data_IF_825002925621
#
_entry.id   IF_825002925621
#
_cell.length_a   1.000
_cell.length_b   1.000
_cell.length_c   1.000
_cell.angle_alpha   90.00
_cell.angle_beta   90.00
_cell.angle_gamma   90.00
#
_symmetry.space_group_name_H-M   'P 1'
#
loop_
_entity.id
_entity.type
_entity.pdbx_description
1 polymer ?
#
# COMPACT_ATOMS: atom_id res chain seq x y z
N UNK A 1 7.28 13.98 -31.76
CA UNK A 1 8.24 12.95 -32.17
C UNK A 1 7.94 11.47 -31.18
N UNK A 2 6.64 11.09 -31.84
CA UNK A 2 6.14 9.77 -31.00
C UNK A 2 7.64 8.61 -31.44
N UNK A 3 7.57 8.40 -29.77
CA UNK A 3 8.22 7.32 -29.38
C UNK A 3 7.21 5.92 -28.69
N UNK A 4 7.20 4.79 -29.75
CA UNK A 4 6.30 3.95 -29.05
C UNK A 4 7.72 2.81 -28.76
N UNK A 5 6.85 2.43 -27.33
CA UNK A 5 7.99 1.39 -26.24
C UNK A 5 7.03 0.22 -26.87
N UNK A 6 7.49 -0.43 -27.48
CA UNK A 6 7.24 -1.64 -27.27
C UNK A 6 7.89 -2.60 -26.05
N UNK A 7 7.15 -2.65 -25.00
CA UNK A 7 7.80 -3.39 -23.63
C UNK A 7 7.82 -4.83 -23.81
N UNK A 8 8.63 -5.72 -24.36
CA UNK A 8 9.41 -6.79 -24.49
C UNK A 8 9.46 -7.53 -22.59
N UNK A 9 8.74 -8.22 -22.08
CA UNK A 9 8.41 -8.99 -20.84
C UNK A 9 10.10 -9.55 -20.96
N UNK A 10 11.14 -8.88 -19.97
CA UNK A 10 11.86 -9.76 -19.95
C UNK A 10 12.07 -10.74 -18.70
N UNK A 11 11.26 -11.50 -17.92
CA UNK A 11 11.13 -12.46 -17.02
C UNK A 11 12.49 -13.12 -17.11
N UNK A 12 13.38 -12.27 -16.11
CA UNK A 12 14.70 -13.32 -16.00
C UNK A 12 14.43 -13.97 -14.69
N UNK A 13 14.09 -15.10 -14.50
CA UNK A 13 13.65 -15.68 -13.60
C UNK A 13 15.42 -16.06 -12.79
N UNK A 14 15.82 -15.22 -11.93
CA UNK A 14 16.54 -15.48 -10.41
C UNK A 14 16.04 -16.01 -9.48
N UNK A 15 15.78 -17.61 -9.52
CA UNK A 15 16.05 -18.35 -8.35
C UNK A 15 16.22 -17.63 -6.93
N UNK A 16 15.25 -16.98 -6.44
CA UNK A 16 14.94 -16.61 -4.79
C UNK A 16 15.63 -17.36 -4.03
N UNK A 17 16.81 -17.10 -3.27
CA UNK A 17 17.01 -18.09 -2.33
C UNK A 17 15.79 -18.22 -1.45
N UNK A 18 16.05 -20.00 -1.11
CA UNK A 18 14.68 -20.21 0.04
C UNK A 18 14.72 -18.83 1.48
N UNK A 19 13.68 -18.50 1.62
CA UNK A 19 13.90 -18.05 3.02
C UNK A 19 14.26 -18.98 3.74
N UNK A 20 14.93 -18.95 5.34
CA UNK A 20 14.95 -19.41 6.32
C UNK A 20 13.65 -19.33 7.06
N UNK A 21 13.48 -20.51 7.23
CA UNK A 21 11.81 -20.77 7.55
C UNK A 21 12.33 -20.77 9.81
N UNK A 22 11.56 -19.32 9.93
CA UNK A 22 11.82 -18.78 11.46
C UNK A 22 11.29 -20.05 12.25
N UNK A 23 11.95 -20.37 13.24
CA UNK A 23 11.21 -21.02 14.57
C UNK A 23 9.76 -20.30 15.06
N UNK A 24 9.18 -21.28 15.42
CA UNK A 24 7.46 -20.87 15.91
C UNK A 24 7.44 -20.28 16.74
N UNK A 25 7.57 -18.71 17.28
CA UNK A 25 7.15 -18.23 19.04
C UNK A 25 7.12 -16.75 18.92
N UNK A 26 7.67 -16.22 18.27
CA UNK A 26 7.59 -14.70 18.31
C UNK A 26 6.64 -13.83 16.95
N UNK A 27 6.25 -12.73 17.65
CA UNK A 27 5.22 -11.71 17.05
C UNK A 27 5.81 -11.26 15.14
N UNK A 28 7.37 -11.57 15.54
CA UNK A 28 7.84 -10.53 14.28
C UNK A 28 7.90 -11.56 13.25
N UNK A 29 6.89 -12.76 12.93
CA UNK A 29 6.64 -13.72 12.20
C UNK A 29 5.28 -13.37 11.46
N UNK A 30 4.34 -12.90 12.16
CA UNK A 30 3.31 -12.60 11.79
C UNK A 30 3.07 -11.53 10.81
N UNK A 31 2.44 -11.41 9.47
CA UNK A 31 2.74 -10.88 8.27
C UNK A 31 3.19 -11.07 7.17
N UNK A 32 4.35 -12.06 7.27
CA UNK A 32 5.56 -12.23 6.29
C UNK A 32 4.93 -13.20 5.27
N UNK A 33 3.89 -14.16 5.59
CA UNK A 33 3.80 -15.38 4.64
C UNK A 33 3.03 -14.02 3.60
N UNK A 34 3.22 -14.55 2.48
CA UNK A 34 2.13 -13.94 1.29
C UNK A 34 1.43 -15.04 0.75
N UNK A 35 1.27 -16.43 1.35
CA UNK A 35 0.15 -17.08 0.75
C UNK A 35 0.03 -17.63 -0.60
N UNK A 36 1.57 -17.72 -0.56
CA UNK A 36 2.07 -17.95 -2.43
C UNK A 36 2.06 -19.80 -2.84
N UNK A 37 1.61 -20.52 -1.79
CA UNK A 37 2.09 -22.20 -2.17
C UNK A 37 3.37 -22.12 -2.58
N UNK A 38 4.30 -21.16 -2.48
CA UNK A 38 5.77 -21.40 -3.49
C UNK A 38 5.93 -20.48 -4.35
N UNK A 39 4.59 -20.19 -5.24
CA UNK A 39 5.08 -19.02 -5.62
C UNK A 39 5.58 -17.82 -4.80
N UNK A 40 6.62 -17.02 -6.12
CA UNK A 40 7.17 -16.01 -5.57
C UNK A 40 7.23 -14.52 -5.99
N UNK A 41 6.28 -14.72 -6.82
CA UNK A 41 6.29 -12.73 -7.78
C UNK A 41 5.10 -12.88 -7.55
N UNK A 42 4.88 -11.14 -7.30
CA UNK A 42 4.20 -10.62 -7.27
C UNK A 42 3.72 -9.53 -8.46
N UNK A 43 2.86 -9.47 -9.08
CA UNK A 43 2.58 -8.52 -10.31
C UNK A 43 2.00 -6.84 -9.68
N UNK A 44 2.34 -5.92 -9.88
CA UNK A 44 1.33 -4.38 -9.96
C UNK A 44 0.70 -4.30 -11.28
N UNK A 45 -0.58 -4.66 -11.40
CA UNK A 45 -1.23 -4.32 -12.45
C UNK A 45 -2.31 -2.90 -12.23
N UNK A 46 -1.60 -1.96 -11.98
CA UNK A 46 -1.21 -0.39 -11.76
C UNK A 46 -2.11 0.24 -12.71
N UNK A 47 -3.92 0.55 -12.23
CA UNK A 47 -4.70 1.55 -12.62
C UNK A 47 -5.51 0.61 -13.44
N UNK A 48 -5.59 -0.56 -13.59
CA UNK A 48 -6.30 -1.68 -14.25
C UNK A 48 -7.69 -2.10 -13.52
N UNK A 49 -8.46 -1.74 -14.41
CA UNK A 49 -10.27 -2.43 -13.86
C UNK A 49 -10.45 -3.72 -13.67
N UNK A 50 -10.73 -4.22 -12.64
CA UNK A 50 -11.42 -5.11 -11.76
C UNK A 50 -11.53 -6.33 -12.63
N UNK A 51 -12.59 -6.13 -13.83
CA UNK A 51 -12.55 -7.25 -14.65
C UNK A 51 -11.49 -7.66 -15.27
N UNK A 52 -10.53 -6.88 -15.74
CA UNK A 52 -9.12 -6.80 -16.79
C UNK A 52 -8.17 -7.74 -15.74
N UNK A 53 -8.02 -7.20 -14.56
CA UNK A 53 -7.28 -8.04 -13.57
C UNK A 53 -7.91 -9.70 -13.28
N UNK A 54 -8.86 -9.75 -13.34
CA UNK A 54 -9.64 -11.21 -13.18
C UNK A 54 -9.68 -12.22 -14.29
N UNK A 55 -9.16 -11.12 -15.83
CA UNK A 55 -9.01 -11.99 -16.85
C UNK A 55 -7.49 -12.03 -16.71
N UNK A 56 -6.90 -11.86 -16.74
CA UNK A 56 -5.27 -11.92 -16.41
C UNK A 56 -5.01 -12.78 -15.05
N UNK A 57 -5.92 -13.06 -14.44
CA UNK A 57 -5.56 -13.88 -13.00
C UNK A 57 -5.31 -15.51 -14.17
N UNK A 58 -6.70 -16.02 -14.64
CA UNK A 58 -6.69 -16.67 -15.78
C UNK A 58 -5.67 -17.15 -16.79
N UNK A 59 -5.98 -15.99 -17.53
CA UNK A 59 -5.47 -16.46 -19.12
C UNK A 59 -3.61 -16.23 -18.57
N UNK A 60 -3.23 -15.77 -17.81
CA UNK A 60 -1.75 -14.96 -17.98
C UNK A 60 -1.19 -15.90 -16.21
N UNK A 61 -1.46 -14.79 -15.36
CA UNK A 61 -1.00 -15.14 -14.21
C UNK A 61 -0.92 -16.41 -13.22
N UNK A 62 -2.10 -17.29 -13.14
CA UNK A 62 -2.00 -18.31 -12.86
C UNK A 62 -1.56 -19.64 -13.77
N UNK A 63 -1.56 -19.43 -15.13
CA UNK A 63 -0.85 -20.13 -15.61
C UNK A 63 1.19 -19.92 -15.81
N UNK A 64 1.30 -19.20 -15.22
CA UNK A 64 2.69 -18.67 -15.14
C UNK A 64 3.41 -18.63 -13.82
N UNK A 65 2.47 -19.25 -12.75
CA UNK A 65 2.96 -19.53 -11.54
C UNK A 65 3.27 -18.06 -10.82
N UNK A 66 2.83 -17.27 -11.59
CA UNK A 66 2.97 -15.49 -10.32
C UNK A 66 1.96 -15.73 -9.21
N UNK A 67 2.63 -15.59 -7.69
CA UNK A 67 2.10 -15.54 -6.53
C UNK A 67 0.75 -14.64 -6.80
N UNK A 68 0.62 -13.21 -7.04
CA UNK A 68 -0.67 -12.55 -6.65
C UNK A 68 -0.53 -11.01 -7.47
N UNK A 69 -1.34 -10.42 -7.46
CA UNK A 69 -1.30 -9.23 -7.89
C UNK A 69 -1.59 -8.08 -6.75
N UNK A 70 -0.96 -6.91 -6.70
CA UNK A 70 -0.91 -5.94 -6.02
C UNK A 70 -1.83 -4.91 -7.16
N UNK A 71 -3.34 -4.58 -6.40
CA UNK A 71 -3.89 -3.95 -7.13
C UNK A 71 -4.44 -1.97 -6.57
N UNK A 72 -4.41 -1.56 -7.22
CA UNK A 72 -4.28 0.00 -6.76
C UNK A 72 -5.53 0.39 -6.20
N UNK A 73 -5.86 1.72 -5.20
CA UNK A 73 -6.48 1.70 -3.94
C UNK A 73 -7.91 1.40 -4.32
N UNK A 74 -8.48 0.14 -3.75
CA UNK A 74 -10.04 0.21 -4.30
C UNK A 74 -11.05 1.17 -3.26
N UNK A 75 -10.78 1.51 -2.77
CA UNK A 75 -11.70 2.53 -1.98
C UNK A 75 -12.72 3.76 -2.32
N UNK A 76 -13.23 4.39 -2.56
CA UNK A 76 -14.05 5.59 -2.39
C UNK A 76 -12.73 6.69 -2.88
N UNK A 77 -12.40 7.65 -3.78
CA UNK A 77 -11.17 8.71 -3.50
C UNK A 77 -11.99 9.83 -4.43
N UNK A 78 -11.75 10.71 -4.21
CA UNK A 78 -11.65 12.40 -4.71
C UNK A 78 -11.58 12.31 -6.37
N UNK A 79 -12.44 12.90 -6.78
CA UNK A 79 -12.26 13.11 -8.66
C UNK A 79 -11.76 14.68 -8.39
N UNK A 80 -10.81 13.96 -9.95
CA UNK A 80 -10.01 15.47 -10.32
C UNK A 80 -10.53 15.62 -11.81
N UNK A 81 -10.95 17.08 -12.49
CA UNK A 81 -10.98 17.18 -13.03
C UNK A 81 -10.03 17.80 -14.28
N UNK A 82 -8.85 18.58 -13.14
CA UNK A 82 -7.84 19.63 -14.15
C UNK A 82 -6.33 18.46 -13.15
N UNK A 83 -5.88 17.87 -13.92
CA UNK A 83 -5.55 17.26 -15.49
C UNK A 83 -7.27 16.02 -14.93
N UNK A 84 -7.59 15.59 -15.90
CA UNK A 84 -9.01 14.51 -16.07
C UNK A 84 -8.43 13.64 -15.72
N UNK A 85 -8.72 12.96 -14.42
CA UNK A 85 -8.72 11.71 -13.82
C UNK A 85 -7.43 11.22 -13.90
N UNK A 86 -6.69 11.67 -12.76
CA UNK A 86 -4.93 11.65 -12.76
C UNK A 86 -5.13 10.48 -12.00
N UNK A 87 -3.91 9.34 -12.21
CA UNK A 87 -3.84 8.48 -11.43
C UNK A 87 -3.59 8.43 -10.08
N UNK A 88 -2.75 9.48 -9.24
CA UNK A 88 -3.02 10.20 -8.43
C UNK A 88 -4.16 10.38 -7.33
N UNK A 89 -4.86 10.62 -8.26
CA UNK A 89 -6.76 10.91 -7.20
C UNK A 89 -7.22 9.81 -6.39
N UNK A 90 -6.58 8.57 -6.63
CA UNK A 90 -6.77 7.19 -6.05
C UNK A 90 -6.20 7.12 -4.56
N UNK A 91 -5.35 8.07 -4.62
CA UNK A 91 -4.71 8.12 -3.05
C UNK A 91 -4.92 9.32 -2.19
N UNK A 92 -6.21 10.08 -2.71
CA UNK A 92 -6.99 10.85 -1.96
C UNK A 92 -8.57 10.05 -1.57
N UNK A 93 -8.30 9.52 -0.38
CA UNK A 93 -9.19 8.53 -0.24
C UNK A 93 -10.28 9.79 0.38
N UNK A 94 -11.93 9.46 0.46
CA UNK A 94 -13.11 10.05 0.72
C UNK A 94 -14.34 8.93 1.66
N UNK A 95 -13.94 7.65 1.34
CA UNK A 95 -14.69 6.91 2.08
C UNK A 95 -13.55 5.38 1.88
N UNK A 96 -14.10 4.38 2.83
CA UNK A 96 -13.41 2.51 2.92
C UNK A 96 -15.13 1.96 1.81
N UNK A 97 -15.60 2.44 0.87
CA UNK A 97 -16.51 2.23 0.46
C UNK A 97 -15.55 1.69 -1.04
N UNK A 98 -16.08 0.11 -1.30
CA UNK A 98 -15.60 -0.54 -2.49
C UNK A 98 -16.13 -0.11 -4.14
N UNK A 99 -15.54 1.09 -4.04
CA UNK A 99 -16.40 1.51 -5.28
C UNK A 99 -15.28 2.91 -6.02
N UNK A 100 -13.90 2.36 -7.05
CA UNK A 100 -13.01 3.35 -7.81
C UNK A 100 -13.36 3.43 -9.23
N UNK A 101 -12.20 3.99 -9.88
CA UNK A 101 -12.30 4.32 -11.29
C UNK A 101 -11.88 2.70 -11.97
N UNK A 102 -11.58 1.59 -10.55
CA UNK A 102 -11.05 0.24 -11.82
C UNK A 102 -12.72 -0.94 -11.47
N UNK A 103 -13.99 0.11 -10.56
CA UNK A 103 -15.14 -0.75 -10.81
C UNK A 103 -16.05 -0.81 -9.15
N UNK A 104 -16.81 -0.90 -9.44
CA UNK A 104 -17.80 -1.77 -8.15
C UNK A 104 -17.05 -2.65 -7.58
N UNK A 105 -17.89 -2.79 -5.69
CA UNK A 105 -17.97 -3.65 -5.35
C UNK A 105 -18.12 -5.11 -5.99
N UNK A 106 -19.07 -5.36 -6.49
CA UNK A 106 -19.52 -6.63 -7.17
C UNK A 106 -18.54 -7.42 -8.11
N UNK A 107 -17.67 -5.94 -8.97
CA UNK A 107 -16.55 -6.54 -9.86
C UNK A 107 -14.92 -6.58 -8.91
N UNK A 108 -14.80 -6.38 -7.86
CA UNK A 108 -13.62 -6.20 -6.94
C UNK A 108 -14.34 -7.84 -6.39
N UNK A 109 -15.30 -8.03 -6.05
CA UNK A 109 -15.45 -9.33 -5.33
C UNK A 109 -15.12 -10.68 -6.33
N UNK A 110 -15.86 -10.38 -7.91
CA UNK A 110 -15.97 -10.89 -8.76
C UNK A 110 -14.27 -11.40 -8.98
N UNK A 111 -13.42 -10.47 -9.12
CA UNK A 111 -12.02 -10.56 -9.50
C UNK A 111 -11.38 -11.00 -8.12
N UNK A 112 -11.83 -10.86 -6.84
CA UNK A 112 -10.66 -11.89 -6.21
C UNK A 112 -11.12 -13.27 -6.44
N UNK A 113 -12.32 -13.56 -6.65
CA UNK A 113 -13.19 -14.57 -5.80
C UNK A 113 -12.15 -15.82 -7.35
N UNK A 114 -11.99 -14.77 -8.68
CA UNK A 114 -11.82 -15.14 -9.63
C UNK A 114 -10.06 -15.54 -9.74
N UNK A 115 -9.34 -14.98 -9.50
CA UNK A 115 -7.74 -14.90 -9.07
C UNK A 115 -7.27 -15.92 -8.04
N UNK A 116 -8.12 -16.02 -6.79
CA UNK A 116 -8.15 -16.80 -6.37
C UNK A 116 -9.07 -18.49 -6.98
N UNK A 117 -9.18 -18.41 -7.53
CA UNK A 117 -9.49 -19.90 -8.48
C UNK A 117 -8.57 -20.02 -9.23
N UNK A 118 -7.54 -19.32 -9.54
CA UNK A 118 -6.65 -19.53 -10.60
C UNK A 118 -5.06 -19.47 -9.49
N UNK A 119 -5.33 -19.50 -8.51
CA UNK A 119 -4.15 -19.95 -7.63
C UNK A 119 -3.22 -18.39 -7.09
N UNK A 120 -4.13 -17.37 -8.01
CA UNK A 120 -3.51 -15.69 -7.50
C UNK A 120 -3.97 -14.75 -6.61
N UNK A 121 -3.10 -14.98 -5.67
CA UNK A 121 -3.03 -13.62 -4.57
C UNK A 121 -4.09 -12.63 -5.12
N UNK A 122 -5.06 -11.52 -3.78
CA UNK A 122 -5.02 -10.47 -4.38
C UNK A 122 -4.44 -9.45 -3.09
N UNK A 123 -3.37 -8.15 -3.14
CA UNK A 123 -2.67 -7.83 -2.29
C UNK A 123 -3.53 -6.24 -2.56
N UNK A 124 -4.09 -5.79 -1.61
CA UNK A 124 -4.95 -4.26 -2.10
C UNK A 124 -3.87 -2.95 -1.64
N UNK A 125 -3.59 -2.13 -2.20
CA UNK A 125 -3.13 -0.59 -1.99
C UNK A 125 -4.11 -0.04 -1.03
N UNK A 126 -3.81 0.05 0.25
CA UNK A 126 -4.53 0.78 1.59
C UNK A 126 -4.33 1.89 2.00
N UNK A 127 -4.70 3.14 1.02
CA UNK A 127 -4.65 4.06 1.61
C UNK A 127 -5.11 4.66 2.94
N UNK A 128 -4.86 4.99 4.22
CA UNK A 128 -5.40 5.46 5.19
C UNK A 128 -4.86 6.57 6.04
N UNK A 129 -3.40 6.37 5.72
CA UNK A 129 -2.51 7.62 6.23
C UNK A 129 -3.39 9.32 6.17
N UNK A 130 -4.00 9.07 5.27
CA UNK A 130 -4.53 10.48 5.08
C UNK A 130 -5.49 10.48 4.23
N UNK A 131 -7.21 11.34 3.89
CA UNK A 131 -8.26 11.27 3.44
C UNK A 131 -7.50 11.99 2.06
N UNK A 132 -8.57 13.10 1.20
CA UNK A 132 -8.90 13.77 0.33
C UNK A 132 -7.92 15.25 0.27
N UNK A 133 -7.14 16.36 -0.48
CA UNK A 133 -6.22 17.32 -0.02
C UNK A 133 -7.33 18.26 0.30
N UNK A 134 -7.08 19.42 1.23
CA UNK A 134 -7.12 20.19 1.70
C UNK A 134 -7.58 21.28 0.37
N UNK A 135 -8.85 21.92 0.19
CA UNK A 135 -9.19 22.71 -1.19
C UNK A 135 -10.59 21.78 -1.51
N UNK A 136 -10.33 20.52 -1.43
CA UNK A 136 -11.54 19.86 -1.81
C UNK A 136 -13.11 19.54 -1.55
N UNK A 137 -13.82 19.38 -2.29
CA UNK A 137 -15.39 18.83 -1.65
C UNK A 137 -15.78 18.80 -2.58
N UNK A 138 -17.06 18.17 -2.38
CA UNK A 138 -17.79 17.70 -2.96
C UNK A 138 -18.35 15.88 -2.98
N UNK A 139 -18.62 15.30 -4.19
CA UNK A 139 -18.50 13.74 -4.40
C UNK A 139 -17.32 12.58 -4.31
N UNK A 140 -17.19 12.07 -3.88
CA UNK A 140 -16.03 10.94 -3.90
C UNK A 140 -17.20 9.97 -5.63
N UNK A 141 -15.77 9.33 -5.74
CA UNK A 141 -15.76 8.60 -7.00
C UNK A 141 -17.24 6.97 -6.46
N UNK A 142 -17.77 7.12 -5.36
CA UNK A 142 -19.04 6.42 -4.37
C UNK A 142 -20.11 7.11 -4.80
N UNK A 143 -19.51 8.72 -4.68
CA UNK A 143 -20.94 9.51 -4.21
C UNK A 143 -21.24 9.93 -3.21
N UNK A 144 -20.20 9.39 -2.28
CA UNK A 144 -20.02 10.10 -0.87
C UNK A 144 -19.61 11.94 -0.75
N UNK A 145 -20.26 12.68 -0.23
CA UNK A 145 -20.01 13.61 0.60
C UNK A 145 -18.86 14.16 0.88
N UNK A 146 -18.24 14.53 0.88
CA UNK A 146 -17.19 15.34 1.94
C UNK A 146 -16.63 16.76 1.26
N UNK A 147 -15.78 17.26 2.53
CA UNK A 147 -15.28 18.50 2.40
C UNK A 147 -13.72 18.64 3.42
N UNK A 148 -13.00 18.65 2.43
CA UNK A 148 -11.52 18.49 2.93
C UNK A 148 -10.83 19.41 3.74
N UNK A 149 -11.66 20.84 3.94
CA UNK A 149 -11.50 22.27 4.28
C UNK A 149 -11.65 22.07 5.79
N UNK A 150 -12.78 21.34 6.23
CA UNK A 150 -13.67 20.83 7.25
C UNK A 150 -13.61 19.55 7.79
N UNK A 151 -12.57 19.06 7.34
CA UNK A 151 -12.13 17.61 7.64
C UNK A 151 -13.32 16.48 7.74
N UNK A 152 -14.64 16.88 6.97
CA UNK A 152 -15.86 16.17 7.19
C UNK A 152 -15.61 14.87 6.28
N UNK A 153 -15.74 13.74 6.47
CA UNK A 153 -16.04 12.30 5.67
C UNK A 153 -16.98 11.57 6.37
N UNK A 154 -18.32 12.16 5.97
CA UNK A 154 -19.59 11.28 6.71
C UNK A 154 -19.32 9.84 6.37
N UNK A 155 -18.87 9.32 5.49
CA UNK A 155 -19.01 7.94 4.92
C UNK A 155 -17.70 7.07 6.06
N UNK A 156 -16.93 7.71 6.51
CA UNK A 156 -16.15 7.11 7.06
C UNK A 156 -16.88 7.87 8.70
N UNK A 157 -17.71 8.44 8.95
CA UNK A 157 -17.93 9.34 10.14
C UNK A 157 -16.52 10.44 10.22
N UNK A 158 -15.67 10.31 10.00
CA UNK A 158 -14.39 11.68 10.08
C UNK A 158 -14.63 12.74 9.99
N UNK A 159 -14.23 13.54 11.44
CA UNK A 159 -14.49 14.82 11.53
C UNK A 159 -13.38 15.12 12.05
N UNK A 160 -12.99 16.66 12.61
CA UNK A 160 -11.60 17.39 13.19
C UNK A 160 -11.16 16.57 13.99
N UNK A 161 -11.88 15.66 14.85
CA UNK A 161 -11.07 14.91 16.31
C UNK A 161 -10.27 14.15 15.85
N UNK A 162 -10.63 13.28 14.68
CA UNK A 162 -9.77 12.40 13.58
C UNK A 162 -8.58 12.67 12.78
N UNK A 163 -8.35 13.91 12.66
CA UNK A 163 -7.16 14.21 11.96
C UNK A 163 -6.03 14.88 12.94
N UNK A 164 -4.44 14.85 12.60
CA UNK A 164 -3.86 15.98 13.42
C UNK A 164 -3.83 17.31 12.82
N UNK A 165 -3.84 18.26 13.72
CA UNK A 165 -4.07 19.66 13.81
C UNK A 165 -3.04 20.10 14.34
N UNK A 166 -3.07 21.79 14.07
CA UNK A 166 -1.89 22.53 14.66
C UNK A 166 -0.92 22.12 16.08
N UNK A 167 -2.17 21.56 16.74
CA UNK A 167 -1.38 21.20 18.28
C UNK A 167 -0.42 19.59 17.91
N UNK A 168 -0.76 19.11 17.45
CA UNK A 168 0.17 17.62 17.16
C UNK A 168 1.24 17.74 15.93
N UNK A 169 0.63 18.85 14.88
CA UNK A 169 2.04 19.60 13.93
C UNK A 169 2.43 20.19 14.39
N UNK A 170 4.28 20.00 14.36
CA UNK A 170 5.57 20.92 14.83
C UNK A 170 5.30 22.25 14.21
N UNK A 171 4.98 21.61 12.49
CA UNK A 171 4.94 23.00 11.63
C UNK A 171 3.76 23.70 11.88
N UNK A 172 4.69 25.23 11.44
CA UNK A 172 3.90 26.38 11.37
C UNK A 172 2.39 26.42 10.49
N UNK A 173 2.63 25.86 9.59
CA UNK A 173 1.87 26.09 8.07
C UNK A 173 1.48 24.24 8.15
N UNK A 174 1.16 23.04 9.09
CA UNK A 174 0.78 22.28 9.48
C UNK A 174 1.37 20.92 8.19
N UNK A 175 2.20 21.43 7.66
CA UNK A 175 2.46 20.89 6.58
C UNK A 175 4.00 20.10 6.75
N UNK A 176 4.56 19.38 6.26
CA UNK A 176 6.09 18.35 6.18
C UNK A 176 7.11 19.68 5.35
N UNK A 177 7.71 20.23 5.69
CA UNK A 177 8.92 21.00 5.68
C UNK A 177 10.06 20.37 5.79
N UNK A 178 10.19 19.61 7.01
CA UNK A 178 12.04 19.14 7.55
C UNK A 178 11.93 17.59 7.84
N UNK A 179 11.96 17.29 6.89
CA UNK A 179 12.51 15.25 6.28
C UNK A 179 13.28 14.66 7.52
N UNK A 180 13.94 15.65 8.33
CA UNK A 180 14.55 14.86 9.55
C UNK A 180 14.12 15.31 10.62
N UNK A 181 12.62 15.79 10.95
CA UNK A 181 11.96 15.82 12.13
C UNK A 181 11.25 13.89 12.21
N UNK A 182 10.60 13.47 13.08
CA UNK A 182 9.99 12.29 13.23
C UNK A 182 8.67 12.72 13.36
N UNK A 183 8.55 14.04 14.00
CA UNK A 183 7.49 14.15 14.51
C UNK A 183 6.68 14.87 13.59
N UNK A 184 7.64 15.88 12.74
CA UNK A 184 6.82 16.44 11.50
C UNK A 184 6.77 15.66 10.40
N UNK A 185 7.07 14.67 10.40
CA UNK A 185 6.97 13.65 8.94
C UNK A 185 5.77 12.91 9.14
N UNK A 186 5.24 13.03 10.75
CA UNK A 186 4.52 11.63 11.11
C UNK A 186 3.27 12.31 11.51
N UNK A 187 3.05 13.55 11.56
CA UNK A 187 2.13 14.59 12.41
C UNK A 187 1.30 15.68 11.33
N UNK A 188 1.99 16.11 10.53
CA UNK A 188 1.85 16.88 9.31
C UNK A 188 1.50 16.64 8.12
N UNK A 189 0.43 17.49 7.48
CA UNK A 189 0.19 16.86 5.89
C UNK A 189 1.37 16.83 5.09
N UNK A 190 1.33 15.79 4.45
CA UNK A 190 2.05 15.17 3.13
C UNK A 190 1.30 15.80 2.53
N UNK A 191 1.95 17.02 1.61
CA UNK A 191 1.71 17.41 -0.19
C UNK A 191 -0.04 18.39 0.34
N UNK A 192 -0.37 18.31 1.27
CA UNK A 192 -1.83 19.02 1.36
C UNK A 192 -2.57 18.14 1.54
N UNK A 193 -2.14 16.72 2.03
CA UNK A 193 -3.49 15.59 1.99
C UNK A 193 -4.08 15.92 3.85
N UNK A 194 -5.28 15.59 3.79
CA UNK A 194 -5.74 15.92 5.51
C UNK A 194 -5.38 14.13 6.24
N UNK A 195 -4.23 14.81 7.15
CA UNK A 195 -3.32 13.98 7.78
C UNK A 195 -4.24 13.09 9.34
N UNK A 196 -4.52 11.83 8.73
CA UNK A 196 -5.37 10.99 9.84
C UNK A 196 -4.31 10.82 11.15
N UNK A 197 -5.11 10.72 12.13
CA UNK A 197 -4.32 10.93 13.70
C UNK A 197 -4.58 9.26 13.77
N UNK A 198 -4.11 8.28 13.60
CA UNK A 198 -4.22 7.17 13.55
C UNK A 198 -3.77 6.39 14.69
N UNK A 199 -3.53 7.72 15.98
CA UNK A 199 -3.60 7.00 17.57
C UNK A 199 -4.82 7.17 18.22
N UNK A 200 -5.56 7.67 17.85
CA UNK A 200 -7.36 7.27 17.69
C UNK A 200 -8.02 6.40 18.10
N UNK A 201 -8.68 5.85 18.95
CA UNK A 201 -8.98 4.22 18.87
C UNK A 201 -10.29 4.41 18.19
N UNK A 202 -11.08 5.49 17.48
CA UNK A 202 -12.29 5.86 16.42
C UNK A 202 -11.68 5.78 15.00
N UNK A 203 -10.62 6.10 14.90
CA UNK A 203 -9.82 5.61 13.78
C UNK A 203 -9.27 4.48 13.39
N UNK A 204 -8.41 4.12 14.64
CA UNK A 204 -8.23 2.78 14.69
C UNK A 204 -9.13 1.18 14.37
N UNK A 205 -10.14 1.73 14.96
CA UNK A 205 -11.76 1.12 14.53
C UNK A 205 -11.81 1.55 13.05
N UNK A 206 -12.49 2.29 12.21
CA UNK A 206 -12.68 2.42 11.03
C UNK A 206 -11.38 1.59 9.92
N UNK A 207 -10.37 1.70 10.24
CA UNK A 207 -9.58 1.18 9.45
C UNK A 207 -9.32 0.09 9.57
N UNK A 208 -9.42 -0.46 10.78
CA UNK A 208 -9.23 -2.04 11.10
C UNK A 208 -10.65 -2.77 10.21
N UNK A 209 -11.60 -1.73 10.52
CA UNK A 209 -13.37 -2.60 10.00
C UNK A 209 -12.99 -2.71 8.21
N UNK A 210 -12.13 -1.55 7.72
CA UNK A 210 -12.38 -1.40 6.88
C UNK A 210 -11.04 -2.74 6.05
N UNK A 211 -10.12 -2.68 6.53
CA UNK A 211 -9.09 -4.27 5.80
C UNK A 211 -9.60 -5.17 6.22
N UNK A 212 -10.09 -6.00 7.43
CA UNK A 212 -10.77 -6.80 8.05
C UNK A 212 -11.93 -7.38 6.59
N UNK A 213 -12.61 -6.31 6.64
CA UNK A 213 -13.52 -6.23 5.74
C UNK A 213 -13.22 -7.08 4.38
N UNK A 214 -12.32 -6.27 3.40
CA UNK A 214 -11.39 -7.11 2.74
C UNK A 214 -10.47 -8.13 3.09
N UNK A 215 -9.65 -8.54 3.89
CA UNK A 215 -10.07 -9.59 4.39
C UNK A 215 -11.28 -11.09 3.95
N UNK A 216 -12.17 -10.35 4.62
CA UNK A 216 -13.06 -11.15 4.93
C UNK A 216 -13.80 -11.32 3.06
N UNK A 217 -13.54 -10.30 2.06
CA UNK A 217 -13.42 -11.03 0.65
C UNK A 217 -12.57 -11.81 0.28
N UNK A 218 -11.88 -11.89 0.67
CA UNK A 218 -10.49 -12.92 0.23
C UNK A 218 -9.56 -12.41 0.12
N UNK A 219 -9.04 -10.89 0.28
CA UNK A 219 -7.37 -10.33 0.15
C UNK A 219 -6.59 -11.02 0.74
N UNK A 220 -5.19 -11.29 0.30
CA UNK A 220 -4.14 -12.01 1.24
C UNK A 220 -3.52 -11.06 2.25
N UNK A 221 -3.87 -9.75 1.91
CA UNK A 221 -2.57 -9.27 2.47
C UNK A 221 -2.71 -7.32 1.78
N UNK A 222 -1.94 -6.71 1.93
CA UNK A 222 -2.05 -5.34 1.57
C UNK A 222 -0.55 -4.85 1.96
N UNK A 223 -0.42 -3.68 0.76
CA UNK A 223 0.78 -2.82 0.53
C UNK A 223 -0.02 -1.25 1.07
N UNK A 224 0.84 -1.12 2.40
CA UNK A 224 0.12 0.29 3.25
C UNK A 224 0.71 1.32 2.68
N UNK A 225 0.10 2.54 2.29
CA UNK A 225 0.07 3.43 1.53
C UNK A 225 1.30 4.65 2.10
N UNK A 226 2.11 5.43 2.38
CA UNK A 226 3.02 6.26 3.06
C UNK A 226 3.15 5.84 4.68
N UNK A 227 3.27 4.72 4.33
CA UNK A 227 3.85 3.87 5.99
C UNK A 227 4.94 4.73 6.41
N UNK A 228 6.08 5.13 5.93
CA UNK A 228 6.94 6.70 6.37
C UNK A 228 6.01 7.47 7.31
N UNK A 229 4.71 8.23 7.10
CA UNK A 229 4.02 8.93 7.33
C UNK A 229 3.04 8.17 8.59
N UNK A 230 3.31 7.38 9.28
CA UNK A 230 2.67 6.91 9.90
C UNK A 230 3.66 6.47 11.41
N UNK A 231 3.26 6.24 12.34
CA UNK A 231 3.83 5.74 13.78
C UNK A 231 4.13 4.37 13.96
N UNK A 232 4.85 3.43 13.73
CA UNK A 232 5.23 2.02 13.81
C UNK A 232 4.27 1.71 15.00
N UNK A 233 4.01 2.24 16.46
CA UNK A 233 2.91 1.75 16.66
C UNK A 233 1.75 1.85 16.86
N UNK A 234 1.52 2.80 15.90
CA UNK A 234 -0.23 3.10 15.75
C UNK A 234 -0.53 1.93 14.14
N UNK A 235 0.38 1.51 13.88
CA UNK A 235 0.29 0.53 12.66
C UNK A 235 0.50 -0.75 13.20
N UNK A 236 1.20 -0.95 14.09
CA UNK A 236 1.19 -2.23 14.95
C UNK A 236 -0.17 -2.05 15.52
N UNK A 237 -1.01 -1.03 16.30
CA UNK A 237 -2.20 -1.23 16.81
C UNK A 237 -3.10 -1.43 15.90
N UNK A 238 -3.11 -0.90 14.91
CA UNK A 238 -4.33 -1.38 13.96
C UNK A 238 -4.48 -3.24 13.14
N UNK A 239 -2.63 -3.15 13.31
CA UNK A 239 -2.41 -4.92 12.93
C UNK A 239 -2.94 -5.63 13.58
N UNK A 240 -2.50 -5.25 14.55
CA UNK A 240 -3.10 -5.95 16.05
C UNK A 240 -4.67 -6.54 15.95
N UNK A 241 -5.70 -6.25 15.26
CA UNK A 241 -7.13 -5.69 15.42
C UNK A 241 -7.45 -6.62 13.72
N UNK A 242 -6.40 -7.12 12.73
CA UNK A 242 -6.92 -7.80 11.82
C UNK A 242 -7.19 -9.07 12.20
N UNK A 243 -8.20 -9.96 11.34
CA UNK A 243 -8.66 -11.05 11.39
C UNK A 243 -7.86 -12.26 10.91
N UNK A 244 -7.54 -13.17 10.89
CA UNK A 244 -7.15 -13.80 10.00
C UNK A 244 -7.74 -14.18 8.89
N UNK A 245 -7.00 -14.39 7.90
CA UNK A 245 -7.60 -14.88 6.78
C UNK A 245 -9.05 -15.72 6.66
N UNK A 246 -9.47 -16.35 5.63
CA UNK A 246 -10.56 -16.87 5.67
C UNK A 246 -10.07 -18.26 6.00
N UNK A 247 -8.97 -18.83 5.02
CA UNK A 247 -8.01 -19.63 4.65
C UNK A 247 -6.71 -20.17 6.02
N UNK A 248 -6.55 -19.39 7.01
CA UNK A 248 -6.17 -19.40 7.52
C UNK A 248 -4.71 -18.51 7.84
N UNK A 249 -4.39 -17.84 8.87
CA UNK A 249 -3.01 -17.51 9.18
C UNK A 249 -3.35 -15.61 8.60
N UNK A 250 -2.10 -14.79 9.15
CA UNK A 250 -2.07 -13.33 9.16
C UNK A 250 -2.45 -13.10 7.21
N UNK A 251 -2.87 -12.10 7.36
CA UNK A 251 -2.19 -10.82 5.98
C UNK A 251 -1.30 -10.95 5.89
N UNK A 252 -0.83 -11.32 4.36
CA UNK A 252 0.48 -10.52 4.56
C UNK A 252 0.57 -9.17 4.23
N UNK A 253 1.45 -7.85 4.89
CA UNK A 253 1.72 -6.63 4.80
C UNK A 253 3.27 -6.50 4.38
N UNK A 254 3.42 -5.64 3.55
CA UNK A 254 4.09 -4.76 3.17
C UNK A 254 4.36 -3.17 3.35
N UNK A 255 5.34 -2.55 3.90
CA UNK A 255 5.14 -1.31 4.87
C UNK A 255 5.86 -0.18 3.12
N UNK A 256 4.82 0.61 2.33
CA UNK A 256 5.88 1.77 1.68
C UNK A 256 6.18 2.70 2.56
N UNK A 257 7.86 2.53 2.49
CA UNK A 257 8.56 3.42 3.46
C UNK A 257 10.02 4.06 2.55
N UNK A 258 9.58 4.52 2.05
CA UNK A 258 10.54 5.70 0.93
C UNK A 258 11.35 6.05 1.77
N UNK A 259 12.63 5.25 1.23
CA UNK A 259 14.44 5.69 1.88
C UNK A 259 15.54 4.84 1.15
N UNK A 260 15.87 6.35 0.51
CA UNK A 260 17.41 5.91 0.32
C UNK A 260 18.79 5.93 0.98
N UNK A 261 18.57 5.76 1.71
CA UNK A 261 20.04 5.14 2.60
C UNK A 261 20.09 6.26 3.67
N UNK A 262 19.89 7.65 3.68
CA UNK A 262 20.04 8.41 4.59
C UNK A 262 18.65 9.15 5.64
N UNK A 263 17.80 9.03 5.60
CA UNK A 263 16.44 9.47 6.19
C UNK A 263 16.96 9.37 7.32
N UNK A 264 16.05 9.79 8.03
CA UNK A 264 15.73 10.23 9.47
C UNK A 264 15.02 8.81 9.90
N UNK A 265 13.75 8.68 9.19
CA UNK A 265 13.23 7.54 9.59
C UNK A 265 13.84 6.07 8.72
N UNK A 266 14.16 5.29 9.95
CA UNK A 266 14.62 3.89 9.21
C UNK A 266 13.66 2.53 8.82
N UNK A 267 13.54 2.25 8.02
CA UNK A 267 12.94 0.92 7.44
C UNK A 267 13.03 -0.04 8.47
N UNK A 268 13.94 -0.21 8.96
CA UNK A 268 14.05 -1.24 10.14
C UNK A 268 13.07 -0.58 11.58
N UNK A 269 12.16 0.35 11.89
CA UNK A 269 11.06 0.63 12.25
C UNK A 269 10.10 0.05 11.89
N UNK A 270 10.12 -0.98 10.92
CA UNK A 270 8.88 -1.00 10.27
C UNK A 270 8.87 -3.05 10.35
N UNK A 271 10.63 -3.39 9.92
CA UNK A 271 10.45 -4.68 9.64
C UNK A 271 9.86 -5.69 10.62
N UNK A 272 9.31 -5.55 12.04
CA UNK A 272 9.03 -6.40 12.87
C UNK A 272 7.21 -6.08 12.62
N UNK A 273 6.69 -5.34 11.96
CA UNK A 273 5.54 -5.50 11.56
C UNK A 273 5.17 -5.75 10.20
N UNK A 274 6.18 -6.55 9.43
CA UNK A 274 6.34 -6.74 7.85
C UNK A 274 6.98 -6.36 7.04
N UNK A 275 6.99 -7.04 6.01
CA UNK A 275 7.94 -6.50 4.53
C UNK A 275 7.82 -4.33 4.83
N UNK A 276 9.17 -4.58 3.95
CA UNK A 276 9.41 -3.14 3.67
C UNK A 276 9.76 -3.01 2.26
N UNK A 277 9.03 -1.71 1.50
CA UNK A 277 9.63 -1.89 -0.05
C UNK A 277 10.88 -1.19 0.14
N UNK A 278 12.19 -1.84 -0.53
CA UNK A 278 13.53 -1.55 -0.40
C UNK A 278 13.40 -0.71 -1.82
N UNK A 279 14.08 0.82 -1.55
CA UNK A 279 13.67 1.80 -2.64
C UNK A 279 15.24 1.76 -3.12
N UNK A 280 16.56 1.79 -2.28
CA UNK A 280 17.88 1.27 -2.93
C UNK A 280 17.76 0.32 -3.68
N UNK A 281 16.82 -1.08 -3.87
CA UNK A 281 17.17 -2.18 -4.67
C UNK A 281 17.38 -1.42 -6.26
N UNK A 282 16.33 -0.96 -6.64
CA UNK A 282 16.55 -0.68 -7.85
C UNK A 282 17.46 -0.04 -8.35
N UNK A 283 17.51 1.25 -7.70
CA UNK A 283 18.89 2.19 -7.39
C UNK A 283 20.37 1.72 -7.92
N UNK A 284 20.20 0.39 -7.12
CA UNK A 284 22.15 -0.67 -6.96
C UNK A 284 21.80 -1.35 -8.27
N UNK A 285 20.79 -2.20 -8.72
CA UNK A 285 20.27 -2.76 -9.74
C UNK A 285 20.40 -1.82 -11.10
N UNK A 286 20.02 -0.47 -11.21
CA UNK A 286 20.39 0.72 -12.31
C UNK A 286 21.74 0.84 -12.17
N UNK A 287 22.43 1.15 -11.09
CA UNK A 287 23.95 0.87 -10.80
C UNK A 287 25.24 -0.16 -11.59
N UNK A 288 24.71 -1.41 -11.10
CA UNK A 288 24.79 -2.43 -11.36
C UNK A 288 25.40 -3.34 -12.79
N UNK A 289 23.86 -2.65 -13.75
CA UNK A 289 23.90 -2.62 -15.06
C UNK A 289 24.71 -1.31 -15.94
N UNK A 290 25.00 -0.28 -15.00
CA UNK A 290 26.10 0.53 -16.25
C UNK A 290 27.34 0.70 -15.65
N UNK A 291 27.34 -0.25 -14.49
CA UNK A 291 29.04 0.53 -13.78
C UNK A 291 29.76 -0.57 -12.95
N UNK A 292 28.68 -1.89 -13.43
CA UNK A 292 29.50 -3.51 -12.97
C UNK A 292 29.09 -3.98 -11.89
N UNK A 293 28.86 -5.18 -11.90
CA UNK A 293 28.29 -5.99 -10.74
C UNK A 293 28.74 -5.86 -9.64
N UNK A 294 29.65 -5.53 -9.14
CA UNK A 294 30.48 -5.48 -7.85
C UNK A 294 29.26 -4.28 -7.42
N UNK A 295 28.64 -3.69 -7.62
CA UNK A 295 27.71 -2.23 -7.52
C UNK A 295 26.49 -3.12 -6.55
N UNK A 296 25.98 -4.46 -6.97
CA UNK A 296 24.87 -5.50 -6.10
C UNK A 296 25.94 -5.40 -4.56
N UNK A 297 26.90 -5.83 -4.32
CA UNK A 297 26.74 -6.13 -3.37
C UNK A 297 27.16 -4.93 -1.85
N UNK A 298 26.63 -3.83 -2.54
CA UNK A 298 25.93 -3.00 -1.54
C UNK A 298 24.73 -3.56 -0.83
N UNK A 299 24.01 -4.40 -1.20
CA UNK A 299 22.80 -4.68 -1.50
C UNK A 299 22.83 -6.02 -0.37
N UNK A 300 23.63 -6.56 0.34
CA UNK A 300 23.82 -7.46 1.00
C UNK A 300 24.52 -7.09 2.42
N UNK A 301 23.73 -6.55 3.46
CA UNK A 301 24.27 -6.05 4.36
C UNK A 301 22.70 -5.11 5.35
N UNK A 302 21.78 -5.29 5.17
CA UNK A 302 20.66 -4.37 5.51
C UNK A 302 19.28 -5.41 6.11
N UNK A 303 19.53 -6.34 6.28
CA UNK A 303 18.38 -6.60 6.77
C UNK A 303 18.14 -7.82 5.25
N UNK A 304 17.03 -9.42 6.20
CA UNK A 304 17.09 -10.33 4.86
C UNK A 304 15.27 -10.42 4.28
N UNK A 305 14.68 -9.21 4.94
CA UNK A 305 13.32 -9.03 4.88
C UNK A 305 12.55 -8.00 3.79
N UNK A 306 12.96 -7.69 2.40
CA UNK A 306 12.28 -7.06 1.03
C UNK A 306 11.64 -7.14 0.59
N UNK A 307 10.48 -6.52 0.08
CA UNK A 307 9.99 -6.44 -1.21
C UNK A 307 10.47 -5.43 -1.82
N UNK A 308 10.95 -6.25 -2.88
CA UNK A 308 11.44 -5.12 -4.40
C UNK A 308 10.08 -5.22 -5.34
N UNK A 309 9.04 -4.38 -5.27
CA UNK A 309 8.55 -3.95 -6.13
C UNK A 309 9.41 -3.12 -7.53
N UNK A 310 9.16 -4.10 -8.71
CA UNK A 310 9.43 -3.39 -9.73
C UNK A 310 8.45 -2.85 -10.58
N UNK A 311 8.32 -1.14 -10.18
CA UNK A 311 7.62 -0.65 -10.85
C UNK A 311 7.86 -0.20 -12.16
N UNK A 312 7.45 -0.37 -13.06
CA UNK A 312 7.92 0.13 -14.64
C UNK A 312 6.86 1.07 -14.83
#
# INVERSE_FOLDING_TARGET
MLALWLSTLVCLGLKAAALPSSPPGGRHDDYLDPHCGGRQVIVQLFDWRWIDVAAECERCLGRNEFCGVQVSPPNEHALVDSPPAPWWQRYQAVSYKLHSDSGTEAEFISMVNNCKAAGVRIYVDAVFNNMAEVGRFGKGSAGSTYDSDFREFPAVPYGLDDFHDASSCPSKNTFVNDYNNPGEVRNCSYIGRTDVDQSKEHVREKVSEYLNRLIQLGVAGFRIDLAKFMWPRDLQAIQERLTDLPEGGRPFIYHHVENYGDDVIKTSEYTDLGYVTEFRYGQFLARAMTKGLDNLLGIQGQGQEFYSACLL
#
